data_IF_137952998625
#
_entry.id   IF_137952998625
#
_cell.length_a   1.000
_cell.length_b   1.000
_cell.length_c   1.000
_cell.angle_alpha   90.00
_cell.angle_beta   90.00
_cell.angle_gamma   90.00
#
_symmetry.space_group_name_H-M   'P 1'
#
loop_
_entity.id
_entity.type
_entity.pdbx_description
1 polymer ?
#
# COMPACT_ATOMS: atom_id res chain seq x y z
N UNK A 1 -6.47 -4.43 22.49
CA UNK A 1 -6.25 -4.09 20.89
C UNK A 1 -5.84 -3.01 20.87
N UNK A 2 -4.63 -2.34 19.96
CA UNK A 2 -4.43 -0.92 19.02
C UNK A 2 -6.01 -0.26 18.84
N UNK A 3 -6.39 0.84 19.26
CA UNK A 3 -7.33 1.82 19.08
C UNK A 3 -7.16 2.62 17.60
N UNK A 4 -6.00 3.30 17.42
CA UNK A 4 -5.42 3.23 15.85
C UNK A 4 -5.59 2.27 15.30
N UNK A 5 -5.92 2.21 14.39
CA UNK A 5 -4.72 1.22 12.74
C UNK A 5 -4.41 2.66 11.93
N UNK A 6 -3.47 2.30 11.60
CA UNK A 6 -3.31 3.04 10.20
C UNK A 6 -2.87 2.20 8.83
N UNK A 7 -3.42 2.75 7.85
CA UNK A 7 -3.29 1.94 6.63
C UNK A 7 -2.09 2.71 5.88
N UNK A 8 -1.69 2.24 5.30
CA UNK A 8 -0.42 2.60 4.05
C UNK A 8 -0.56 2.52 2.73
N UNK A 9 -0.99 3.18 1.61
CA UNK A 9 -0.23 2.42 0.00
C UNK A 9 1.19 2.46 0.41
N UNK A 10 1.85 1.43 -0.57
CA UNK A 10 3.37 1.21 -0.22
C UNK A 10 3.92 2.48 -1.45
N UNK A 11 3.85 2.12 -3.07
CA UNK A 11 4.55 2.76 -3.77
C UNK A 11 3.83 4.20 -3.81
N UNK A 12 4.52 5.20 -3.91
CA UNK A 12 4.38 6.84 -3.75
C UNK A 12 3.65 7.18 -2.51
N UNK A 13 3.73 6.54 -1.25
CA UNK A 13 3.63 6.85 -0.03
C UNK A 13 4.86 6.30 1.15
N UNK A 14 4.66 5.26 1.14
CA UNK A 14 5.90 4.96 1.78
C UNK A 14 7.21 5.21 1.09
N UNK A 15 7.44 4.86 -0.17
CA UNK A 15 8.57 5.16 -1.19
C UNK A 15 8.55 6.48 -1.96
N UNK A 16 9.30 7.45 -2.18
CA UNK A 16 8.84 8.11 -3.03
C UNK A 16 9.04 7.95 -4.86
N UNK A 17 8.29 7.07 -5.06
CA UNK A 17 8.46 6.17 -6.08
C UNK A 17 7.55 4.68 -6.25
N UNK A 18 7.87 4.19 -7.64
CA UNK A 18 7.29 2.94 -7.78
C UNK A 18 7.90 1.81 -8.06
N UNK A 19 8.02 0.84 -7.02
CA UNK A 19 8.54 -0.20 -6.93
C UNK A 19 8.53 -1.41 -8.35
N UNK A 20 7.54 -1.38 -8.92
CA UNK A 20 7.64 -2.26 -10.01
C UNK A 20 8.23 -1.38 -11.58
N UNK A 21 8.53 -0.51 -11.24
CA UNK A 21 8.98 0.69 -12.11
C UNK A 21 10.47 0.22 -11.99
N UNK A 22 10.93 0.84 -10.82
CA UNK A 22 12.28 0.19 -10.01
C UNK A 22 12.64 -0.76 -10.67
N UNK A 23 12.20 -2.14 -10.52
CA UNK A 23 12.76 -3.16 -10.99
C UNK A 23 12.66 -3.43 -12.30
N UNK A 24 12.17 -2.81 -13.09
CA UNK A 24 11.54 -2.50 -14.56
C UNK A 24 12.63 -1.99 -15.11
N UNK A 25 13.32 -1.02 -14.98
CA UNK A 25 14.09 -0.04 -14.98
C UNK A 25 15.51 -0.21 -14.61
N UNK A 26 15.76 -1.26 -13.39
CA UNK A 26 17.55 -1.19 -13.12
C UNK A 26 17.87 -2.70 -13.46
N UNK A 27 16.36 -3.40 -13.87
CA UNK A 27 17.13 -4.67 -14.29
C UNK A 27 16.78 -4.46 -15.77
N UNK A 28 17.16 -3.81 -16.49
CA UNK A 28 16.49 -3.76 -18.07
C UNK A 28 15.78 -3.85 -18.63
N UNK A 29 14.87 -4.06 -18.39
CA UNK A 29 13.34 -4.54 -18.80
C UNK A 29 12.80 -3.60 -19.63
N UNK A 30 13.07 -1.66 -19.86
CA UNK A 30 12.07 -1.29 -19.71
C UNK A 30 11.63 -1.69 -21.65
N UNK A 31 12.56 -1.91 -22.18
CA UNK A 31 12.02 -2.08 -23.40
C UNK A 31 10.58 -2.89 -23.60
N UNK A 32 10.63 -4.09 -23.35
CA UNK A 32 9.01 -5.03 -23.30
C UNK A 32 8.63 -4.61 -21.85
N UNK A 33 8.94 -3.95 -21.26
CA UNK A 33 7.78 -3.23 -20.42
C UNK A 33 6.76 -2.32 -21.17
N UNK A 34 7.45 -1.52 -22.06
CA UNK A 34 6.42 -0.53 -23.26
C UNK A 34 5.89 -1.33 -23.85
N UNK A 35 6.36 -2.59 -24.98
CA UNK A 35 5.52 -3.09 -25.83
C UNK A 35 4.65 -4.12 -25.15
N UNK A 36 4.83 -4.35 -24.04
CA UNK A 36 3.42 -5.34 -23.51
C UNK A 36 2.20 -4.50 -22.48
N UNK A 37 2.92 -3.26 -21.89
CA UNK A 37 1.54 -2.59 -21.10
C UNK A 37 0.71 -2.12 -21.50
N UNK A 38 0.37 -2.60 -22.86
CA UNK A 38 -1.27 -1.38 -23.66
C UNK A 38 -2.13 -3.30 -23.95
N UNK A 39 -1.42 -4.08 -23.55
CA UNK A 39 -1.71 -5.75 -24.04
C UNK A 39 -2.27 -6.17 -22.53
N UNK A 40 -0.91 -6.09 -21.93
CA UNK A 40 -1.61 -7.00 -20.00
C UNK A 40 -1.75 -6.18 -19.49
N UNK A 41 -2.88 -6.58 -18.55
CA UNK A 41 -3.31 -5.34 -16.79
C UNK A 41 -1.99 -5.63 -16.16
N UNK A 42 -2.03 -4.81 -15.71
CA UNK A 42 -0.70 -4.52 -14.40
C UNK A 42 -0.24 -5.59 -14.28
N UNK A 43 -1.34 -6.29 -13.29
CA UNK A 43 -0.67 -7.24 -12.27
C UNK A 43 0.19 -8.25 -13.16
N UNK A 44 -0.86 -8.88 -14.56
CA UNK A 44 -0.16 -9.89 -15.68
C UNK A 44 1.14 -8.95 -16.27
N UNK A 45 1.08 -8.31 -16.42
CA UNK A 45 2.06 -7.70 -17.36
C UNK A 45 3.31 -7.48 -16.34
N UNK A 46 3.19 -7.34 -15.00
CA UNK A 46 4.49 -7.61 -13.54
C UNK A 46 4.73 -8.63 -13.49
N UNK A 47 4.16 -10.07 -13.67
CA UNK A 47 3.61 -11.20 -13.36
C UNK A 47 5.07 -11.70 -14.15
N UNK A 48 4.43 -11.23 -15.82
CA UNK A 48 5.18 -11.29 -17.00
C UNK A 48 6.63 -10.87 -16.89
N UNK A 49 6.57 -9.69 -15.95
CA UNK A 49 8.25 -9.20 -16.23
C UNK A 49 9.31 -10.26 -15.11
N UNK A 50 8.76 -10.35 -14.35
CA UNK A 50 9.16 -11.61 -13.52
C UNK A 50 9.46 -13.01 -14.13
N UNK A 51 9.44 -13.36 -15.32
CA UNK A 51 9.45 -14.39 -15.81
C UNK A 51 10.59 -13.87 -17.05
N UNK A 52 10.57 -12.81 -17.89
CA UNK A 52 11.62 -12.12 -18.98
C UNK A 52 13.19 -12.13 -17.93
N UNK A 53 12.98 -11.65 -16.86
CA UNK A 53 14.07 -11.63 -15.54
C UNK A 53 14.80 -13.42 -15.76
N UNK A 54 14.02 -14.30 -15.32
CA UNK A 54 14.01 -15.01 -14.98
C UNK A 54 14.48 -15.91 -16.11
N UNK A 55 13.91 -15.84 -17.26
CA UNK A 55 14.59 -16.43 -18.60
C UNK A 55 15.77 -15.83 -19.60
N UNK A 56 16.17 -14.52 -18.64
CA UNK A 56 17.34 -14.25 -19.07
C UNK A 56 18.19 -14.35 -18.25
N UNK A 57 18.31 -15.30 -17.04
CA UNK A 57 19.20 -15.76 -16.33
C UNK A 57 19.11 -14.77 -14.82
N UNK A 58 18.70 -13.96 -14.48
CA UNK A 58 18.10 -13.38 -13.51
C UNK A 58 17.42 -14.32 -12.07
N UNK A 59 18.59 -13.98 -11.31
CA UNK A 59 17.97 -15.08 -10.39
C UNK A 59 17.20 -14.34 -8.99
N UNK A 60 16.34 -14.71 -8.20
CA UNK A 60 15.88 -14.07 -7.38
C UNK A 60 16.44 -13.11 -6.24
N UNK A 61 17.64 -13.54 -6.28
CA UNK A 61 18.92 -12.70 -5.55
C UNK A 61 19.06 -11.90 -6.37
N UNK A 62 19.39 -11.68 -7.45
CA UNK A 62 19.37 -10.64 -8.40
C UNK A 62 18.51 -9.43 -7.97
N UNK A 63 17.40 -9.90 -8.39
CA UNK A 63 15.82 -9.02 -7.77
C UNK A 63 16.04 -8.44 -6.55
N UNK A 64 15.95 -9.47 -5.25
CA UNK A 64 16.19 -8.83 -4.21
C UNK A 64 17.17 -7.62 -4.40
N UNK A 65 18.49 -7.99 -4.79
CA UNK A 65 19.83 -7.02 -4.48
C UNK A 65 19.30 -5.60 -5.29
N UNK A 66 18.45 -5.44 -6.11
CA UNK A 66 18.05 -4.50 -6.89
C UNK A 66 17.15 -4.25 -6.13
N UNK A 67 16.00 -4.52 -5.28
CA UNK A 67 14.72 -4.09 -4.38
C UNK A 67 16.17 -3.47 -3.23
N UNK A 68 16.67 -3.78 -2.30
CA UNK A 68 17.75 -3.32 -1.47
C UNK A 68 18.18 -1.80 -2.17
N UNK A 69 18.18 -1.64 -2.99
CA UNK A 69 18.63 0.12 -3.37
C UNK A 69 17.69 0.69 -3.61
N UNK A 70 16.44 0.69 -3.29
CA UNK A 70 15.14 1.05 -3.61
C UNK A 70 15.10 2.09 -2.12
N UNK A 71 15.37 3.93 -2.05
CA UNK A 71 15.12 4.17 -0.49
C UNK A 71 13.65 4.27 -0.31
N UNK A 72 13.65 4.19 1.33
CA UNK A 72 12.40 4.96 1.82
C UNK A 72 12.98 6.18 2.60
N UNK A 73 12.31 7.35 2.58
CA UNK A 73 12.86 8.67 3.39
C UNK A 73 13.13 8.34 4.73
N UNK A 74 14.08 9.27 5.91
CA UNK A 74 14.14 8.93 7.23
C UNK A 74 12.59 9.14 8.02
N UNK A 75 11.86 10.29 7.25
CA UNK A 75 11.28 10.96 8.26
C UNK A 75 9.45 9.96 7.98
N UNK A 76 9.28 8.99 6.96
CA UNK A 76 8.67 7.82 6.83
C UNK A 76 9.49 6.77 7.63
N UNK A 77 10.58 6.66 7.77
CA UNK A 77 11.03 5.40 8.92
C UNK A 77 10.63 5.80 10.40
N UNK A 78 11.09 6.88 11.01
CA UNK A 78 10.78 7.52 12.36
C UNK A 78 8.70 7.94 12.04
N UNK A 79 8.09 8.27 11.28
CA UNK A 79 6.88 8.22 11.55
C UNK A 79 6.25 6.82 11.79
N UNK A 80 6.65 5.83 11.04
CA UNK A 80 5.98 3.93 11.14
C UNK A 80 7.25 4.03 12.51
N UNK A 81 8.00 4.06 12.80
CA UNK A 81 8.85 3.72 13.91
C UNK A 81 7.95 4.31 15.53
N UNK A 82 7.59 5.53 15.52
CA UNK A 82 6.92 6.34 16.52
C UNK A 82 5.68 5.73 16.18
N UNK A 83 4.80 5.77 15.52
CA UNK A 83 3.36 5.41 15.35
C UNK A 83 3.15 4.17 15.86
N UNK A 84 4.42 2.85 15.56
CA UNK A 84 4.12 1.55 16.33
C UNK A 84 4.51 1.74 17.71
N UNK A 85 5.56 2.73 18.28
CA UNK A 85 5.89 2.71 19.88
C UNK A 85 4.88 3.31 20.16
N UNK A 86 4.14 3.95 19.91
CA UNK A 86 2.66 4.59 20.52
C UNK A 86 1.47 3.85 20.46
N UNK A 87 2.20 2.32 19.97
CA UNK A 87 0.86 1.27 20.06
C UNK A 87 -0.68 1.18 18.98
N UNK A 88 0.18 1.94 17.43
CA UNK A 88 -0.63 1.77 16.90
C UNK A 88 -0.47 0.53 15.85
N UNK A 89 -1.83 0.05 15.21
CA UNK A 89 -1.81 -1.36 14.65
C UNK A 89 -1.24 -0.43 13.39
N UNK A 90 -0.35 -0.78 12.70
CA UNK A 90 0.14 -0.35 11.00
C UNK A 90 0.26 -1.48 10.37
N UNK A 91 -0.70 -1.22 8.82
CA UNK A 91 -0.81 -2.02 7.97
C UNK A 91 -0.50 -1.64 6.65
N UNK A 92 -0.61 -2.38 5.80
CA UNK A 92 -0.06 -2.39 4.77
C UNK A 92 -1.11 -2.59 3.46
N UNK A 93 -2.12 -1.54 2.65
CA UNK A 93 -2.25 -2.10 1.71
C UNK A 93 -2.68 -1.34 0.08
N UNK A 94 -1.41 -2.39 -0.27
CA UNK A 94 -1.38 -1.84 -1.89
C UNK A 94 -1.30 -3.03 -2.79
N UNK A 95 -1.37 -2.31 -3.93
CA UNK A 95 -1.19 -2.74 -5.31
C UNK A 95 -0.18 -3.32 -6.15
N UNK A 96 1.19 -3.17 -5.36
CA UNK A 96 2.22 -3.89 -5.42
C UNK A 96 2.20 -4.85 -5.32
N UNK A 97 3.59 -5.91 -4.84
CA UNK A 97 3.45 -7.40 -4.90
C UNK A 97 4.39 -7.48 -3.55
N UNK A 98 3.59 -8.53 -3.29
CA UNK A 98 4.23 -8.82 -1.55
C UNK A 98 5.53 -9.44 -1.69
N UNK A 99 6.71 -9.93 -2.41
CA UNK A 99 7.78 -10.00 -2.83
C UNK A 99 8.60 -8.66 -2.21
N UNK A 100 8.57 -7.56 -3.18
CA UNK A 100 8.53 -6.36 -3.25
C UNK A 100 8.64 -5.48 -2.10
N UNK A 101 7.25 -5.42 -1.37
CA UNK A 101 7.20 -5.04 -0.25
C UNK A 101 7.98 -5.28 0.96
N UNK A 102 8.01 -6.99 0.79
CA UNK A 102 8.91 -7.87 1.99
C UNK A 102 9.99 -7.29 1.77
N UNK A 103 10.91 -7.26 0.34
CA UNK A 103 12.59 -7.07 0.65
C UNK A 103 13.08 -5.83 0.94
N UNK A 104 11.97 -4.77 0.65
CA UNK A 104 12.10 -3.52 0.76
C UNK A 104 12.06 -3.09 2.31
N UNK A 105 10.81 -3.45 2.73
CA UNK A 105 10.91 -3.44 4.02
C UNK A 105 12.14 -4.05 5.11
N UNK A 106 12.33 -5.20 4.51
CA UNK A 106 13.52 -5.94 5.62
C UNK A 106 14.55 -5.42 5.52
N UNK A 107 14.79 -4.82 4.42
CA UNK A 107 16.43 -3.80 3.86
C UNK A 107 16.63 -2.27 4.85
N UNK A 108 15.38 -2.16 5.11
CA UNK A 108 15.09 -0.49 6.17
C UNK A 108 14.52 -1.04 7.42
N UNK A 109 14.67 -2.53 8.20
CA UNK A 109 14.21 -2.82 9.79
C UNK A 109 13.21 -2.53 10.01
N UNK A 110 11.92 -2.73 8.52
CA UNK A 110 10.48 -2.14 9.62
C UNK A 110 9.51 -3.15 9.09
N UNK A 111 9.87 -4.19 8.39
CA UNK A 111 8.79 -5.58 8.70
C UNK A 111 8.15 -5.65 10.07
N UNK A 112 8.84 -5.88 11.01
CA UNK A 112 8.01 -6.00 12.15
C UNK A 112 7.06 -4.86 13.19
N UNK A 113 7.38 -3.57 11.93
CA UNK A 113 6.40 -2.31 12.38
C UNK A 113 5.00 -2.17 12.35
N UNK A 114 4.73 -3.60 11.09
CA UNK A 114 3.55 -4.14 10.36
C UNK A 114 2.73 -5.18 10.48
N UNK A 115 1.68 -5.10 11.34
CA UNK A 115 0.92 -6.32 11.72
C UNK A 115 0.62 -7.17 10.31
N UNK A 116 -0.26 -6.98 9.26
CA UNK A 116 -0.42 -7.37 8.08
C UNK A 116 0.18 -6.25 6.55
N UNK A 117 -0.01 -7.25 5.67
CA UNK A 117 0.22 -6.56 4.27
C UNK A 117 -0.81 -7.33 3.39
N UNK A 118 -1.95 -6.49 2.81
CA UNK A 118 -2.71 -6.64 1.82
C UNK A 118 -2.24 -6.25 0.57
N UNK A 119 -1.75 -7.48 -0.13
CA UNK A 119 -0.72 -7.27 -1.92
C UNK A 119 -0.95 -8.46 -2.56
N UNK A 120 -0.97 -8.26 -3.94
CA UNK A 120 -0.83 -9.36 -4.74
C UNK A 120 -0.10 -10.21 -3.63
N UNK A 121 -0.14 -11.46 -4.05
CA UNK A 121 0.98 -12.46 -3.22
C UNK A 121 1.68 -12.45 -4.33
N UNK A 122 3.11 -13.27 -3.44
CA UNK A 122 3.69 -14.09 -4.23
C UNK A 122 4.13 -15.24 -4.09
N UNK A 123 4.78 -16.35 -5.22
CA UNK A 123 5.09 -17.46 -5.05
C UNK A 123 6.19 -18.11 -6.05
N UNK A 124 6.31 -19.06 -5.63
CA UNK A 124 7.56 -19.68 -6.29
C UNK A 124 6.57 -20.69 -7.12
N UNK A 125 6.95 -21.10 -8.51
CA UNK A 125 6.53 -22.21 -9.48
C UNK A 125 7.08 -23.59 -9.09
N UNK A 126 6.87 -24.20 -9.76
CA UNK A 126 7.61 -25.41 -9.90
C UNK A 126 8.91 -25.58 -10.08
N UNK A 127 9.36 -24.59 -11.07
CA UNK A 127 10.64 -24.03 -11.96
C UNK A 127 11.35 -22.82 -10.98
N UNK A 128 10.80 -22.70 -9.98
CA UNK A 128 11.45 -21.87 -8.73
C UNK A 128 11.63 -20.39 -9.55
N UNK A 129 10.28 -20.41 -10.63
CA UNK A 129 10.39 -18.87 -10.97
C UNK A 129 9.31 -18.02 -9.90
N UNK A 130 9.60 -16.73 -9.86
CA UNK A 130 8.88 -15.74 -9.11
C UNK A 130 7.69 -15.78 -9.89
N UNK A 131 6.30 -15.81 -9.36
CA UNK A 131 5.33 -15.29 -10.06
C UNK A 131 4.62 -14.79 -8.94
N UNK A 132 3.65 -12.89 -9.76
CA UNK A 132 2.90 -12.24 -9.20
C UNK A 132 1.37 -12.85 -9.51
N UNK A 133 0.64 -13.20 -8.48
CA UNK A 133 -0.79 -13.61 -8.30
C UNK A 133 -1.60 -12.39 -7.93
N UNK A 134 -2.88 -12.40 -8.46
CA UNK A 134 -4.10 -11.32 -8.16
C UNK A 134 -4.29 -11.42 -6.54
N UNK A 135 -4.91 -10.19 -5.56
CA UNK A 135 -4.79 -10.86 -4.20
C UNK A 135 -6.12 -11.11 -4.37
N UNK A 136 -7.37 -10.91 -5.66
CA UNK A 136 -8.40 -11.55 -5.48
C UNK A 136 -8.48 -12.57 -6.50
N UNK A 137 -7.90 -13.79 -5.99
CA UNK A 137 -7.57 -14.81 -6.80
C UNK A 137 -8.89 -14.88 -8.23
N UNK A 138 -8.21 -15.29 -9.29
CA UNK A 138 -9.07 -15.90 -10.07
C UNK A 138 -9.73 -16.88 -10.73
N UNK A 139 -10.03 -17.66 -9.42
CA UNK A 139 -10.66 -18.81 -8.85
C UNK A 139 -11.76 -18.86 -8.20
N UNK A 140 -11.80 -17.62 -7.76
CA UNK A 140 -13.16 -17.03 -7.52
C UNK A 140 -13.66 -15.66 -7.96
N UNK A 141 -15.43 -15.84 -8.50
CA UNK A 141 -16.06 -14.82 -8.80
C UNK A 141 -15.16 -13.17 -8.82
N UNK A 142 -14.94 -12.10 -9.57
CA UNK A 142 -14.66 -11.16 -9.50
C UNK A 142 -15.67 -10.29 -8.93
N UNK A 143 -14.90 -9.38 -7.88
CA UNK A 143 -15.37 -8.26 -7.59
C UNK A 143 -16.53 -7.22 -8.14
N UNK A 144 -17.39 -6.81 -7.83
CA UNK A 144 -17.99 -6.14 -8.41
C UNK A 144 -18.07 -4.46 -8.41
N UNK A 145 -16.63 -4.16 -7.67
CA UNK A 145 -16.20 -2.93 -6.89
C UNK A 145 -16.25 -2.36 -8.86
N UNK A 146 -16.37 -1.00 -9.15
CA UNK A 146 -16.14 -0.56 -10.68
C UNK A 146 -15.44 0.52 -10.25
N UNK A 147 -14.81 0.85 -9.02
CA UNK A 147 -13.36 2.12 -8.91
C UNK A 147 -12.37 0.92 -8.38
N UNK A 148 -11.79 -0.58 -8.63
CA UNK A 148 -10.94 -0.98 -8.41
C UNK A 148 -10.65 -1.58 -9.78
N UNK A 149 -8.79 -2.08 -9.87
CA UNK A 149 -8.45 -3.27 -10.86
C UNK A 149 -9.12 -5.26 -10.47
N UNK A 150 -9.22 -5.71 -11.23
CA UNK A 150 -9.65 -6.62 -10.71
C UNK A 150 -9.30 -7.45 -9.94
N UNK A 151 -7.74 -7.69 -9.74
CA UNK A 151 -6.96 -8.12 -8.72
C UNK A 151 -6.78 -7.45 -7.69
N UNK A 152 -7.17 -6.61 -7.41
CA UNK A 152 -6.82 -6.16 -5.59
C UNK A 152 -8.38 -4.63 -5.42
N UNK A 153 -9.22 -5.29 -4.65
CA UNK A 153 -9.61 -3.78 -4.25
C UNK A 153 -10.10 -3.89 -2.82
N UNK A 154 -8.93 -2.38 -2.71
CA UNK A 154 -8.70 -2.07 -2.09
C UNK A 154 -9.69 -1.71 -0.60
N UNK A 155 -11.16 -1.15 -1.10
CA UNK A 155 -12.27 -0.75 -0.16
C UNK A 155 -12.82 -1.89 0.18
N UNK A 156 -12.59 -3.46 -0.25
CA UNK A 156 -13.11 -4.37 0.66
C UNK A 156 -12.22 -5.19 1.36
N UNK A 157 -10.87 -4.51 1.06
CA UNK A 157 -9.67 -5.43 2.47
C UNK A 157 -10.26 -4.49 3.67
N UNK A 158 -10.49 -2.86 3.51
CA UNK A 158 -10.81 -1.86 4.11
C UNK A 158 -12.37 -2.36 5.19
N UNK A 159 -13.31 -2.97 4.37
CA UNK A 159 -14.79 -3.49 4.92
C UNK A 159 -14.26 -4.91 5.50
N UNK A 160 -13.32 -5.77 5.50
CA UNK A 160 -12.96 -6.67 5.96
C UNK A 160 -12.22 -6.36 7.76
N UNK A 161 -11.51 -5.36 7.31
CA UNK A 161 -10.54 -4.87 8.39
C UNK A 161 -11.73 -4.21 9.88
N UNK A 162 -12.56 -3.85 9.09
CA UNK A 162 -13.70 -3.32 9.81
C UNK A 162 -14.79 -4.25 11.22
N UNK A 163 -15.10 -4.79 10.07
CA UNK A 163 -15.85 -6.57 10.08
C UNK A 163 -14.72 -7.13 11.60
N UNK A 164 -13.51 -7.13 11.44
CA UNK A 164 -12.95 -7.60 12.11
C UNK A 164 -12.64 -6.81 13.60
N UNK A 165 -13.19 -6.04 13.97
CA UNK A 165 -13.25 -5.05 14.60
C UNK A 165 -14.56 -4.86 15.53
N UNK A 166 -15.35 -5.30 15.00
CA UNK A 166 -16.58 -4.82 15.18
C UNK A 166 -17.48 -5.30 16.63
N UNK A 167 -16.37 -6.25 17.12
CA UNK A 167 -16.47 -6.91 18.68
C UNK A 167 -15.89 -5.83 19.78
N UNK A 168 -15.76 -5.22 19.10
CA UNK A 168 -14.50 -4.04 20.27
C UNK A 168 -15.62 -3.55 20.71
N UNK A 169 -15.09 -3.60 22.26
CA UNK A 169 -16.04 -2.42 23.15
C UNK A 169 -16.16 -0.33 22.53
N UNK A 170 -14.99 -0.39 22.12
CA UNK A 170 -14.59 1.22 21.95
C UNK A 170 -14.28 1.00 20.10
N UNK A 171 -14.98 1.77 19.31
CA UNK A 171 -14.98 1.73 17.84
C UNK A 171 -13.59 1.96 17.62
N UNK A 172 -12.55 1.22 16.56
CA UNK A 172 -11.23 1.78 16.29
C UNK A 172 -11.53 2.67 15.30
N UNK A 173 -10.38 4.10 15.30
CA UNK A 173 -9.89 5.04 14.65
C UNK A 173 -9.34 4.45 13.44
N UNK A 174 -9.57 4.71 12.29
CA UNK A 174 -8.55 4.56 10.82
C UNK A 174 -7.67 5.81 10.11
N UNK A 175 -6.86 5.53 9.99
CA UNK A 175 -6.06 6.64 9.30
C UNK A 175 -5.44 6.09 7.77
N UNK A 176 -5.97 6.12 6.74
CA UNK A 176 -5.35 5.83 5.50
C UNK A 176 -4.29 6.94 4.93
N UNK A 177 -3.32 6.57 4.89
CA UNK A 177 -2.38 7.33 3.83
C UNK A 177 -2.15 6.23 2.39
N UNK A 178 -2.13 7.09 1.03
CA UNK A 178 -2.52 6.80 -0.16
C UNK A 178 -1.95 8.18 -1.23
N UNK A 179 -1.84 7.81 -2.36
CA UNK A 179 -1.33 8.81 -3.45
C UNK A 179 -2.99 8.63 -4.67
N UNK A 180 -3.12 7.29 -4.64
CA UNK A 180 -3.46 6.79 -5.63
C UNK A 180 -4.69 6.38 -6.37
N UNK A 181 -4.99 6.18 -7.54
CA UNK A 181 -6.52 6.30 -7.81
C UNK A 181 -7.49 5.52 -7.06
N UNK A 182 -6.71 4.01 -6.85
CA UNK A 182 -7.20 2.56 -6.63
C UNK A 182 -7.51 3.01 -4.82
N UNK A 183 -6.75 4.29 -4.13
CA UNK A 183 -7.35 4.46 -2.81
C UNK A 183 -8.37 4.99 -2.48
N UNK A 184 -9.12 5.84 -3.56
CA UNK A 184 -10.73 6.18 -3.27
C UNK A 184 -11.34 5.52 -2.75
N UNK A 185 -11.34 3.80 -3.17
CA UNK A 185 -12.17 3.07 -2.96
C UNK A 185 -12.21 3.17 -1.32
N UNK A 186 -10.67 2.22 -0.29
CA UNK A 186 -11.18 2.17 1.46
C UNK A 186 -11.43 3.61 1.65
N UNK A 187 -10.99 4.72 0.93
CA UNK A 187 -11.36 6.42 1.31
C UNK A 187 -13.04 6.15 1.69
N UNK A 188 -13.83 5.85 0.79
CA UNK A 188 -15.26 6.05 0.34
C UNK A 188 -15.89 5.07 2.08
N UNK A 189 -15.05 4.03 2.57
CA UNK A 189 -15.40 3.49 3.44
C UNK A 189 -15.26 4.05 5.05
N UNK A 190 -14.20 5.17 5.30
CA UNK A 190 -13.91 5.95 6.11
C UNK A 190 -15.37 6.64 6.74
N UNK A 191 -15.44 6.85 7.89
CA UNK A 191 -16.67 7.24 9.04
C UNK A 191 -15.78 8.07 9.30
N UNK A 192 -16.74 9.35 9.92
CA UNK A 192 -16.58 10.82 10.51
C UNK A 192 -15.57 10.82 11.88
N UNK A 193 -15.65 9.55 12.29
CA UNK A 193 -14.40 9.80 12.95
C UNK A 193 -12.93 9.36 12.84
N UNK A 194 -12.91 8.99 11.48
CA UNK A 194 -11.28 8.41 10.84
C UNK A 194 -10.87 9.48 9.87
N UNK A 195 -9.73 9.74 9.96
CA UNK A 195 -8.54 10.28 8.45
C UNK A 195 -8.64 9.36 7.38
N UNK A 196 -8.00 10.26 6.05
CA UNK A 196 -7.46 9.71 5.10
C UNK A 196 -6.58 11.15 5.01
N UNK A 197 -4.96 10.85 4.78
CA UNK A 197 -4.32 11.72 4.04
C UNK A 197 -3.85 11.61 2.48
N UNK A 198 -4.52 11.99 1.88
CA UNK A 198 -3.95 11.90 0.26
C UNK A 198 -2.78 12.86 0.22
N UNK A 199 -2.15 12.45 -0.79
CA UNK A 199 -0.36 13.04 -0.90
C UNK A 199 -1.33 14.33 -2.11
N UNK A 200 -0.82 15.44 -2.21
CA UNK A 200 -1.67 16.59 -2.87
C UNK A 200 -1.16 16.55 -4.21
N UNK A 201 -2.39 17.03 -5.32
CA UNK A 201 -1.81 16.57 -6.65
C UNK A 201 -1.69 15.37 -7.08
N UNK A 202 -2.04 14.49 -6.36
CA UNK A 202 -1.68 12.80 -6.75
C UNK A 202 -3.29 12.12 -6.93
N UNK A 203 -4.01 11.07 -7.64
CA UNK A 203 -5.46 10.83 -8.31
C UNK A 203 -6.05 10.57 -7.12
N UNK A 204 -5.84 10.62 -5.98
CA UNK A 204 -6.23 10.30 -4.42
C UNK A 204 -7.26 11.66 -4.17
N UNK A 205 -5.84 12.79 -3.87
CA UNK A 205 -6.28 14.09 -3.72
C UNK A 205 -7.37 14.55 -5.08
N UNK A 206 -6.47 14.34 -6.07
CA UNK A 206 -8.20 14.84 -6.69
C UNK A 206 -9.38 14.41 -7.16
N UNK A 207 -9.32 12.72 -6.65
CA UNK A 207 -10.56 12.39 -6.96
C UNK A 207 -11.92 12.78 -5.29
N UNK A 208 -10.68 13.06 -4.14
CA UNK A 208 -11.39 13.55 -2.98
C UNK A 208 -11.82 15.18 -3.29
N UNK A 209 -11.07 15.77 -3.55
CA UNK A 209 -11.40 17.57 -4.32
C UNK A 209 -12.63 17.26 -4.92
N UNK A 210 -12.76 16.62 -6.25
CA UNK A 210 -13.69 16.58 -6.91
C UNK A 210 -14.66 16.46 -6.47
N UNK A 211 -14.92 15.63 -5.48
CA UNK A 211 -16.20 14.75 -4.69
C UNK A 211 -16.10 15.01 -3.13
N UNK A 212 -16.22 16.24 -2.49
CA UNK A 212 -15.65 15.86 -1.23
C UNK A 212 -16.95 15.79 0.43
N UNK A 213 -18.25 15.62 -0.55
CA UNK A 213 -19.33 15.28 0.04
C UNK A 213 -19.23 13.57 0.33
N UNK A 214 -18.59 12.67 -0.60
CA UNK A 214 -18.43 11.74 -0.35
C UNK A 214 -17.70 11.29 0.53
N UNK A 215 -17.08 11.95 0.82
CA UNK A 215 -16.19 11.58 2.40
C UNK A 215 -16.61 11.55 3.34
N UNK A 216 -16.54 11.02 4.21
CA UNK A 216 -16.85 11.36 5.77
C UNK A 216 -15.81 11.22 6.42
N UNK A 217 -14.73 11.07 6.42
CA UNK A 217 -13.68 11.00 7.04
C UNK A 217 -12.95 12.64 7.01
N UNK A 218 -12.10 12.73 8.34
CA UNK A 218 -11.43 14.63 7.54
C UNK A 218 -10.08 13.73 7.04
N UNK A 219 -9.79 15.25 6.19
CA UNK A 219 -8.96 15.07 5.01
C UNK A 219 -8.11 15.62 5.30
N UNK A 220 -6.41 15.18 5.75
CA UNK A 220 -5.59 15.37 6.09
C UNK A 220 -4.30 15.32 5.17
N UNK A 221 -4.13 16.67 3.92
CA UNK A 221 -3.15 16.07 2.69
C UNK A 221 -1.72 16.62 2.94
N UNK A 222 -0.81 15.90 2.42
CA UNK A 222 0.48 16.11 2.51
C UNK A 222 1.41 15.93 1.26
N UNK A 223 2.20 17.00 1.16
CA UNK A 223 3.22 17.11 -0.06
C UNK A 223 4.58 16.74 -0.22
N UNK A 224 4.96 16.26 1.51
CA UNK A 224 5.94 15.52 1.91
C UNK A 224 6.71 14.79 2.58
N UNK A 225 6.99 13.80 2.59
CA UNK A 225 7.80 12.94 3.68
C UNK A 225 7.79 13.85 5.37
N UNK A 226 8.11 14.86 5.16
CA UNK A 226 8.06 15.52 6.66
C UNK A 226 6.79 15.88 6.87
N UNK A 227 6.24 16.50 5.88
CA UNK A 227 4.63 16.86 6.20
C UNK A 227 4.30 15.49 6.47
N UNK A 228 3.95 14.22 6.05
CA UNK A 228 3.09 12.99 6.48
C UNK A 228 3.54 12.67 7.40
N UNK A 229 4.78 12.45 8.38
CA UNK A 229 5.33 12.28 9.38
C UNK A 229 4.73 13.50 10.54
N UNK A 230 4.61 14.19 10.12
CA UNK A 230 3.89 15.72 11.45
C UNK A 230 2.71 15.43 11.34
N UNK A 231 1.97 15.70 10.36
CA UNK A 231 0.73 15.11 10.22
C UNK A 231 0.11 13.91 10.96
N UNK A 232 0.48 13.01 10.70
CA UNK A 232 0.57 11.54 11.03
C UNK A 232 0.53 11.18 12.94
N UNK A 233 1.79 12.29 12.73
CA UNK A 233 2.16 11.76 14.37
C UNK A 233 1.07 13.05 15.35
N UNK A 234 0.35 14.34 14.83
CA UNK A 234 -0.45 14.88 15.42
C UNK A 234 -1.43 14.95 15.06
N UNK A 235 -2.07 13.58 14.72
CA UNK A 235 -3.18 12.80 14.47
C UNK A 235 -3.43 12.13 15.40
N UNK A 236 -2.15 11.18 15.65
CA UNK A 236 -1.94 9.95 16.39
C UNK A 236 -2.10 10.59 18.11
N UNK A 237 -1.25 12.02 17.98
CA UNK A 237 -1.33 12.72 19.46
C UNK A 237 -3.00 13.15 19.83
N UNK A 238 -3.56 13.73 18.78
CA UNK A 238 -4.83 14.28 19.12
C UNK A 238 -5.57 13.06 19.48
N UNK A 239 -5.63 11.65 18.88
CA UNK A 239 -6.80 10.78 18.91
C UNK A 239 -6.73 9.84 20.10
N UNK A 240 -5.43 10.03 20.84
CA UNK A 240 -4.74 9.39 21.83
C UNK A 240 -5.25 10.19 23.16
N UNK A 241 -5.41 11.64 22.96
CA UNK A 241 -5.72 12.64 23.98
C UNK A 241 -7.50 12.66 24.63
N UNK A 242 -7.64 12.13 23.10
CA UNK A 242 -9.07 12.51 23.21
C UNK A 242 -10.05 11.03 23.89
N UNK A 243 -9.48 10.07 23.88
CA UNK A 243 -9.36 8.75 24.81
C UNK A 243 -9.44 8.64 25.89
N UNK A 244 -8.35 9.68 26.36
CA UNK A 244 -7.81 9.38 28.09
C UNK A 244 -8.89 10.56 28.72
N UNK A 245 -9.49 11.48 28.07
CA UNK A 245 -10.32 12.71 28.63
C UNK A 245 -12.03 11.54 29.02
#
# INVERSE_FOLDING_TARGET
MAKIVILFDFDRTLIDGDSDNWVVTEMGLTEIFHQLRFTLPWNRLMDRMMMELQSQGRSIDDIKSCLKKMPIDSHIIEAIKSAKSSGCDLKIVSDANQFFIEKILEHHDLVDCFSEIYTNPTSLDDNGNLRILPYHSDALPPHSCNLCPSNLCKGLVMDHLRASSSNDQIPRRFIYLGDGGGDFCPTLKLRECDFVMPRTNYPLWKKISDNPLLIKAEVKEWSSAEEQQRILLQLVSTITKEEDS
#
